data_IF_014093333207
#
_entry.id   IF_014093333207
#
_cell.length_a   1.000
_cell.length_b   1.000
_cell.length_c   1.000
_cell.angle_alpha   90.00
_cell.angle_beta   90.00
_cell.angle_gamma   90.00
#
_symmetry.space_group_name_H-M   'P 1'
#
loop_
_entity.id
_entity.type
_entity.pdbx_description
1 polymer ?
#
# COMPACT_ATOMS: atom_id res chain seq x y z
N UNK A 1 -7.92 10.60 16.55
CA UNK A 1 -7.73 10.23 15.09
C UNK A 1 -8.11 9.31 14.66
N UNK A 2 -8.85 8.29 13.91
CA UNK A 2 -8.90 7.21 13.09
C UNK A 2 -8.58 7.00 11.67
N UNK A 3 -7.52 6.28 11.49
CA UNK A 3 -6.71 5.83 9.94
C UNK A 3 -6.98 4.25 9.81
N UNK A 4 -7.61 4.47 8.51
CA UNK A 4 -7.79 3.32 7.81
C UNK A 4 -6.81 3.05 6.91
N UNK A 5 -6.36 1.78 7.11
CA UNK A 5 -5.26 0.83 5.89
C UNK A 5 -5.06 0.09 5.26
N UNK A 6 -5.65 -0.08 4.33
CA UNK A 6 -5.35 -0.62 3.45
C UNK A 6 -4.49 -1.71 3.37
N UNK A 7 -4.11 -2.95 3.11
CA UNK A 7 -2.99 -3.95 3.32
C UNK A 7 -1.87 -3.98 5.00
N UNK A 8 -2.95 -3.48 5.84
CA UNK A 8 -2.34 -3.43 6.94
C UNK A 8 -1.60 -4.45 7.71
N UNK A 9 -1.97 -5.72 6.88
CA UNK A 9 -1.05 -6.49 7.47
C UNK A 9 0.37 -7.22 6.36
N UNK A 10 1.05 -6.29 5.79
CA UNK A 10 2.02 -6.30 4.26
C UNK A 10 2.92 -6.14 5.10
N UNK A 11 3.78 -6.00 4.26
CA UNK A 11 5.65 -5.58 4.66
C UNK A 11 5.60 -4.36 5.30
N UNK A 12 4.97 -3.10 4.70
CA UNK A 12 5.05 -2.17 5.20
C UNK A 12 4.18 -1.65 6.43
N UNK A 13 2.76 -2.05 5.88
CA UNK A 13 1.80 -2.09 6.72
C UNK A 13 1.64 -2.68 8.04
N UNK A 14 1.93 -3.45 8.35
CA UNK A 14 2.55 -4.11 9.51
C UNK A 14 3.51 -3.37 11.12
N UNK A 15 4.44 -2.80 10.42
CA UNK A 15 5.44 -1.63 10.33
C UNK A 15 4.58 -0.55 11.25
N UNK A 16 4.17 0.05 10.15
CA UNK A 16 3.28 1.06 10.35
C UNK A 16 2.08 1.10 11.10
N UNK A 17 1.44 0.23 10.96
CA UNK A 17 -0.21 -0.09 12.06
C UNK A 17 0.83 -0.37 13.41
N UNK A 18 1.81 -0.97 13.74
CA UNK A 18 2.31 -0.69 14.92
C UNK A 18 2.44 0.30 15.01
N UNK A 19 3.23 1.52 14.65
CA UNK A 19 3.75 2.76 15.16
C UNK A 19 3.03 3.50 15.45
N UNK A 20 1.60 3.29 14.64
CA UNK A 20 0.56 4.26 14.99
C UNK A 20 0.05 3.88 16.17
N UNK A 21 0.14 2.66 16.40
CA UNK A 21 -0.84 1.66 17.71
C UNK A 21 -0.07 2.73 19.21
N UNK A 22 1.19 2.91 18.95
CA UNK A 22 2.41 3.07 19.93
C UNK A 22 2.23 4.46 19.98
N UNK A 23 1.31 5.28 19.01
CA UNK A 23 0.81 6.76 19.46
C UNK A 23 -0.24 7.16 19.60
N UNK A 24 -1.33 6.16 20.23
CA UNK A 24 -2.35 6.33 20.40
C UNK A 24 -3.21 6.26 19.39
N UNK A 25 -3.29 6.24 17.89
CA UNK A 25 -4.09 6.21 17.25
C UNK A 25 -5.04 4.97 17.19
N UNK A 26 -6.39 5.19 16.52
CA UNK A 26 -6.85 4.05 16.32
C UNK A 26 -7.21 3.81 14.79
N UNK A 27 -6.64 2.27 14.79
CA UNK A 27 -6.72 1.71 13.56
C UNK A 27 -7.68 0.74 13.06
N UNK A 28 -7.97 1.16 12.04
CA UNK A 28 -9.09 -0.01 11.24
C UNK A 28 -8.01 -0.69 10.19
N UNK A 29 -7.86 -1.63 9.97
CA UNK A 29 -7.05 -2.23 9.03
C UNK A 29 -8.13 -2.98 8.00
N UNK A 30 -8.44 -3.01 6.54
CA UNK A 30 -8.61 -4.06 5.46
C UNK A 30 -7.62 -4.90 4.87
N UNK A 31 -7.42 -6.23 5.11
CA UNK A 31 -6.45 -6.68 4.03
C UNK A 31 -7.16 -8.18 3.81
N UNK A 32 -7.13 -8.98 2.57
CA UNK A 32 -7.20 -10.31 2.14
C UNK A 32 -6.52 -11.12 3.15
N UNK A 33 -5.36 -10.67 4.01
CA UNK A 33 -4.62 -11.87 4.92
C UNK A 33 -4.07 -12.83 3.82
N UNK A 34 -3.56 -12.99 2.84
CA UNK A 34 -3.08 -13.50 2.12
C UNK A 34 -2.00 -14.30 2.07
N UNK A 35 -1.00 -13.65 2.94
CA UNK A 35 -0.04 -13.89 3.71
C UNK A 35 -0.14 -14.75 5.34
N UNK A 36 -1.12 -14.45 5.71
CA UNK A 36 -2.28 -14.89 7.08
C UNK A 36 -1.90 -13.81 8.23
N UNK A 37 -2.06 -14.23 9.66
CA UNK A 37 -2.31 -12.86 10.33
C UNK A 37 -1.05 -12.36 11.67
N UNK A 38 0.63 -13.91 11.17
CA UNK A 38 1.64 -13.49 11.24
C UNK A 38 2.43 -11.91 11.74
N UNK A 39 1.83 -11.47 10.52
CA UNK A 39 2.84 -9.80 10.59
C UNK A 39 1.77 -8.97 11.81
N UNK A 40 0.65 -9.19 11.81
CA UNK A 40 0.30 -8.21 13.44
C UNK A 40 -0.15 -8.94 14.50
N UNK A 41 -0.44 -9.94 14.21
CA UNK A 41 -0.51 -11.22 15.89
C UNK A 41 0.18 -10.48 17.12
N UNK A 42 1.58 -9.60 17.51
CA UNK A 42 1.89 -9.17 18.34
C UNK A 42 1.53 -7.90 19.00
N UNK A 43 0.42 -7.72 17.86
CA UNK A 43 -0.30 -6.36 18.89
C UNK A 43 -2.25 -6.16 18.13
N UNK A 44 -2.42 -7.67 18.06
CA UNK A 44 -3.67 -8.25 17.71
C UNK A 44 -4.79 -7.75 18.65
N UNK A 45 -4.17 -7.86 19.86
CA UNK A 45 -5.38 -7.62 21.25
C UNK A 45 -5.11 -6.19 21.47
N UNK A 46 -4.43 -4.96 20.78
CA UNK A 46 -4.78 -3.91 20.76
C UNK A 46 -6.34 -3.66 20.77
N UNK A 47 -6.69 -2.72 21.95
CA UNK A 47 -7.72 -2.27 22.06
C UNK A 47 -8.19 -0.68 21.03
N UNK A 48 -7.29 -0.67 20.43
CA UNK A 48 -7.54 0.30 19.42
C UNK A 48 -6.93 0.19 17.83
N UNK A 49 -6.96 -1.33 17.66
CA UNK A 49 -6.89 -1.69 16.00
C UNK A 49 -8.08 -2.74 16.23
N UNK A 50 -8.78 -2.54 14.65
CA UNK A 50 -10.21 -3.34 13.96
C UNK A 50 -9.08 -4.03 12.81
N UNK A 51 -9.13 -5.39 12.87
CA UNK A 51 -8.87 -6.19 11.69
C UNK A 51 -10.00 -6.56 11.08
N UNK A 52 -9.54 -6.23 9.78
CA UNK A 52 -11.37 -7.14 8.84
C UNK A 52 -10.83 -7.46 7.71
N UNK A 53 -10.69 -8.93 7.93
CA UNK A 53 -10.36 -9.39 6.63
C UNK A 53 -11.14 -9.62 5.88
N UNK A 54 -11.08 -8.63 4.07
CA UNK A 54 -11.66 -8.69 3.22
C UNK A 54 -10.89 -8.19 1.55
N UNK A 55 -11.18 -8.11 0.75
CA UNK A 55 -10.82 -7.71 -0.18
C UNK A 55 -11.29 -6.17 -0.50
N UNK A 56 -10.36 -5.10 -0.76
CA UNK A 56 -10.62 -3.57 -0.99
C UNK A 56 -11.77 -3.74 -1.79
N UNK A 57 -12.03 -4.34 -3.01
CA UNK A 57 -13.12 -4.50 -4.05
C UNK A 57 -14.33 -4.39 -3.70
N UNK A 58 -14.58 -4.62 -2.50
CA UNK A 58 -15.83 -4.54 -1.48
C UNK A 58 -15.60 -2.85 -1.23
N UNK A 59 -16.32 -2.79 -2.52
CA UNK A 59 -17.09 -0.81 -2.07
C UNK A 59 -17.90 -0.96 -1.06
N UNK A 60 -18.94 -1.53 -0.85
CA UNK A 60 -20.07 -1.24 -0.05
C UNK A 60 -19.29 -1.21 1.12
N UNK A 61 -18.55 -2.38 1.83
CA UNK A 61 -17.51 -2.12 3.06
C UNK A 61 -16.42 -0.94 3.01
N UNK A 62 -15.72 -0.66 1.77
CA UNK A 62 -15.17 0.08 2.01
C UNK A 62 -15.51 2.15 2.28
N UNK A 63 -16.81 1.92 1.78
CA UNK A 63 -17.37 3.18 1.80
C UNK A 63 -17.55 3.67 3.00
N UNK A 64 -18.47 2.43 4.12
CA UNK A 64 -18.40 2.57 5.04
C UNK A 64 -17.39 2.76 6.03
N UNK A 65 -16.12 1.96 5.98
CA UNK A 65 -15.53 2.38 6.75
C UNK A 65 -14.33 3.54 6.14
N UNK A 66 -13.92 4.48 5.15
CA UNK A 66 -13.95 5.52 4.74
C UNK A 66 -14.87 6.43 5.87
N UNK A 67 -16.41 6.61 5.82
CA UNK A 67 -16.91 7.36 6.37
C UNK A 67 -16.61 7.32 7.85
N UNK A 68 -16.06 6.70 8.78
CA UNK A 68 -16.00 6.30 9.45
C UNK A 68 -14.10 6.72 10.50
N UNK A 69 -13.49 6.81 9.67
CA UNK A 69 -12.01 7.21 9.59
C UNK A 69 -11.76 8.66 9.14
N UNK A 70 -10.29 9.00 9.56
CA UNK A 70 -10.20 10.43 9.41
C UNK A 70 -9.05 10.51 7.96
N UNK A 71 -8.02 9.78 7.84
CA UNK A 71 -7.27 9.36 7.10
C UNK A 71 -7.20 7.85 6.41
N UNK A 72 -7.15 7.78 5.21
CA UNK A 72 -6.78 7.02 4.31
C UNK A 72 -5.59 6.48 4.14
N UNK A 73 -4.91 5.56 4.72
CA UNK A 73 -3.55 4.88 4.01
C UNK A 73 -3.88 3.79 2.88
N UNK A 74 -3.73 3.59 1.97
CA UNK A 74 -3.75 2.56 0.92
C UNK A 74 -2.38 2.36 0.81
N UNK A 75 -2.44 0.79 1.11
CA UNK A 75 -0.88 -0.04 1.03
C UNK A 75 -1.39 -0.77 0.41
N UNK A 76 -2.72 -1.73 0.09
CA UNK A 76 -2.97 -2.56 -0.75
C UNK A 76 -2.64 -2.66 -2.10
N UNK A 77 -1.90 -3.71 -2.58
CA UNK A 77 -2.01 -3.70 -3.84
C UNK A 77 -1.20 -5.00 -4.54
N UNK A 78 -0.93 -5.24 -5.78
CA UNK A 78 -0.37 -6.41 -5.92
C UNK A 78 1.34 -5.56 -6.53
N UNK A 79 2.50 -6.02 -6.00
CA UNK A 79 3.69 -5.73 -5.88
C UNK A 79 4.42 -6.32 -6.80
N UNK A 80 5.33 -5.29 -7.31
CA UNK A 80 6.28 -5.95 -8.55
C UNK A 80 6.07 -6.43 -9.52
N UNK A 81 7.18 -6.10 -10.74
CA UNK A 81 6.20 -6.81 -11.93
C UNK A 81 6.56 -8.67 -12.03
N UNK A 82 6.81 -9.36 -11.52
CA UNK A 82 6.56 -10.82 -11.40
C UNK A 82 5.11 -10.73 -11.38
N UNK A 83 4.60 -10.56 -10.16
CA UNK A 83 3.50 -10.74 -9.73
C UNK A 83 2.25 -10.04 -10.46
N UNK A 84 2.37 -8.92 -11.04
CA UNK A 84 1.54 -8.29 -11.62
C UNK A 84 1.65 -8.74 -13.30
N UNK A 85 2.48 -9.49 -13.99
CA UNK A 85 2.48 -10.33 -15.05
C UNK A 85 1.70 -11.80 -15.01
N UNK A 86 1.94 -12.52 -13.75
CA UNK A 86 1.53 -13.44 -13.67
C UNK A 86 -0.30 -13.44 -13.26
N UNK A 87 -0.73 -12.27 -13.04
CA UNK A 87 -2.09 -12.04 -12.86
C UNK A 87 -2.40 -10.68 -13.24
N UNK A 88 -2.31 -10.12 -14.59
CA UNK A 88 -2.89 -8.90 -14.98
C UNK A 88 -4.58 -8.18 -14.49
N UNK A 89 -5.27 -9.62 -14.65
CA UNK A 89 -6.46 -8.71 -14.97
C UNK A 89 -6.34 -8.18 -13.26
N UNK A 90 -6.20 -8.99 -12.20
CA UNK A 90 -5.97 -8.60 -10.64
C UNK A 90 -4.87 -7.38 -10.12
N UNK A 91 -3.98 -7.67 -10.82
CA UNK A 91 -3.43 -6.12 -10.94
C UNK A 91 -3.87 -5.20 -11.42
N UNK A 92 -4.48 -5.01 -12.52
CA UNK A 92 -5.02 -4.13 -13.28
C UNK A 92 -6.68 -3.27 -11.50
N UNK A 93 -7.35 -4.89 -11.56
CA UNK A 93 -8.41 -4.27 -10.74
C UNK A 93 -8.11 -4.15 -9.41
N UNK A 94 -6.94 -4.40 -8.70
CA UNK A 94 -6.85 -4.16 -7.31
C UNK A 94 -5.61 -2.76 -7.45
N UNK A 95 -4.37 -2.86 -8.37
CA UNK A 95 -3.43 -1.12 -8.12
C UNK A 95 -4.18 -0.05 -9.13
N UNK A 96 -5.03 -0.18 -9.53
CA UNK A 96 -5.90 0.70 -10.59
C UNK A 96 -7.19 1.19 -9.87
N UNK A 97 -8.17 0.03 -10.82
CA UNK A 97 -9.67 0.43 -10.21
C UNK A 97 -10.16 0.43 -8.90
N UNK A 98 -9.63 -0.11 -8.16
CA UNK A 98 -10.05 0.08 -6.77
C UNK A 98 -9.15 1.23 -6.42
N UNK A 99 -7.99 1.75 -6.41
CA UNK A 99 -7.68 2.60 -5.65
C UNK A 99 -8.15 3.83 -6.34
N UNK A 100 -8.96 4.18 -7.86
CA UNK A 100 -9.65 4.94 -8.04
C UNK A 100 -10.99 4.83 -7.54
N UNK A 101 -11.25 4.23 -7.04
CA UNK A 101 -12.67 4.27 -6.42
C UNK A 101 -12.79 4.02 -4.98
N UNK A 102 -11.52 4.08 -4.25
CA UNK A 102 -11.08 4.50 -3.15
C UNK A 102 -10.92 6.06 -2.61
N UNK A 103 -10.33 6.82 -3.97
CA UNK A 103 -9.84 8.31 -4.35
C UNK A 103 -11.46 8.89 -4.19
N UNK A 104 -11.88 8.47 -5.37
CA UNK A 104 -13.89 9.09 -5.70
C UNK A 104 -14.13 9.00 -3.93
N UNK A 105 -14.79 7.68 -3.67
CA UNK A 105 -15.33 7.26 -2.20
C UNK A 105 -14.67 8.76 -1.04
N UNK A 106 -13.39 8.23 -0.96
CA UNK A 106 -12.88 9.52 0.33
C UNK A 106 -12.79 11.02 0.17
N UNK A 107 -12.75 11.45 -1.50
CA UNK A 107 -13.34 12.95 -2.21
C UNK A 107 -14.97 13.54 -1.73
N UNK A 108 -15.73 12.09 -1.77
CA UNK A 108 -17.20 12.56 -1.53
C UNK A 108 -17.32 12.97 -0.30
N UNK A 109 -16.48 12.32 0.88
CA UNK A 109 -17.06 12.29 2.17
C UNK A 109 -15.59 13.25 2.60
N UNK A 110 -14.83 13.98 2.06
CA UNK A 110 -13.98 15.14 2.31
C UNK A 110 -12.78 14.63 3.24
N UNK A 111 -12.39 12.72 2.72
CA UNK A 111 -11.09 12.36 3.37
C UNK A 111 -9.72 12.33 3.05
N UNK A 112 -8.91 12.51 3.85
CA UNK A 112 -7.36 12.55 3.09
C UNK A 112 -7.08 11.44 2.72
N UNK A 113 -6.30 10.76 1.93
CA UNK A 113 -5.43 9.78 1.25
C UNK A 113 -4.12 10.37 1.00
N UNK A 114 -3.04 9.26 1.62
CA UNK A 114 -2.01 8.76 1.12
C UNK A 114 -1.78 7.75 0.51
N UNK A 115 -1.15 8.00 -0.71
CA UNK A 115 -0.98 6.20 -1.57
C UNK A 115 0.61 6.00 -1.58
N UNK A 116 0.54 4.94 -1.14
CA UNK A 116 2.07 4.40 -2.32
C UNK A 116 2.10 3.86 -3.50
N UNK A 117 2.76 5.12 -4.06
CA UNK A 117 2.89 4.97 -5.34
C UNK A 117 4.57 4.32 -5.16
N UNK A 118 5.57 4.34 -6.29
CA UNK A 118 6.23 3.61 -6.75
C UNK A 118 6.95 4.38 -7.65
N UNK A 119 8.47 4.10 -7.47
CA UNK A 119 9.55 4.79 -8.51
C UNK A 119 9.54 3.79 -9.49
N UNK A 120 9.13 2.60 -9.45
CA UNK A 120 8.77 1.86 -11.19
C UNK A 120 7.95 3.49 -12.44
N UNK A 121 7.39 4.02 -11.63
CA UNK A 121 6.63 5.18 -12.86
C UNK A 121 7.74 5.74 -13.44
N UNK A 122 8.88 5.73 -13.18
CA UNK A 122 9.91 6.83 -13.88
C UNK A 122 10.27 6.00 -15.45
N UNK A 123 10.43 4.59 -15.24
CA UNK A 123 10.42 3.61 -16.24
C UNK A 123 12.39 3.82 -16.18
N UNK A 124 12.58 3.08 -17.26
CA UNK A 124 14.44 3.28 -17.77
C UNK A 124 14.85 4.74 -17.47
N UNK A 125 15.46 4.86 -16.66
CA UNK A 125 16.31 6.62 -16.98
C UNK A 125 18.04 6.07 -16.62
N UNK A 126 18.28 7.39 -17.13
CA UNK A 126 20.16 7.12 -17.01
C UNK A 126 20.61 8.33 -15.83
N UNK A 127 19.62 9.26 -15.06
CA UNK A 127 19.89 10.15 -14.56
C UNK A 127 19.49 10.61 -13.35
N UNK A 128 19.88 10.62 -12.37
CA UNK A 128 18.94 11.29 -10.83
C UNK A 128 17.23 11.75 -11.44
N UNK A 129 16.42 10.98 -10.51
CA UNK A 129 15.00 11.93 -11.12
C UNK A 129 14.31 11.87 -9.54
N UNK A 130 13.44 13.18 -9.87
CA UNK A 130 12.93 13.53 -8.79
C UNK A 130 11.37 13.46 -8.99
N UNK A 131 10.46 14.36 -7.59
CA UNK A 131 8.79 14.34 -8.22
C UNK A 131 8.32 15.02 -9.26
N UNK A 132 9.32 15.96 -10.53
CA UNK A 132 8.99 16.64 -11.41
C UNK A 132 9.60 15.83 -12.65
N UNK A 133 10.30 15.05 -12.67
CA UNK A 133 10.86 14.31 -13.37
C UNK A 133 8.71 13.66 -14.11
N UNK A 134 9.18 13.68 -15.70
CA UNK A 134 7.79 12.86 -16.11
C UNK A 134 8.10 11.45 -16.09
N UNK A 135 6.93 10.70 -15.46
CA UNK A 135 6.79 9.39 -15.49
C UNK A 135 6.92 8.92 -17.01
N UNK A 136 7.13 7.63 -17.03
CA UNK A 136 7.34 6.45 -18.06
C UNK A 136 7.32 5.24 -17.84
N UNK A 137 6.50 4.89 -17.56
CA UNK A 137 6.51 3.21 -16.60
C UNK A 137 6.47 2.32 -18.22
N UNK A 138 7.00 1.08 -17.53
CA UNK A 138 7.27 -0.13 -19.00
C UNK A 138 6.57 -0.93 -18.21
N UNK A 139 6.28 -1.16 -17.29
CA UNK A 139 5.70 -2.56 -16.69
C UNK A 139 4.36 -2.33 -16.36
N UNK A 140 3.20 -3.31 -16.38
CA UNK A 140 1.89 -3.10 -15.67
C UNK A 140 1.86 -2.63 -14.63
N UNK A 141 2.48 -2.81 -13.50
CA UNK A 141 2.97 -2.83 -12.18
C UNK A 141 3.25 -1.62 -12.35
N UNK A 142 4.23 -0.56 -12.95
CA UNK A 142 5.01 0.46 -12.86
C UNK A 142 3.48 1.33 -13.48
N UNK A 143 2.48 1.26 -14.83
CA UNK A 143 1.43 1.79 -15.71
C UNK A 143 -0.15 1.64 -14.18
N UNK A 144 0.07 0.56 -13.69
CA UNK A 144 -1.76 0.51 -12.65
C UNK A 144 -1.55 1.55 -11.73
N UNK A 145 0.24 1.53 -11.17
CA UNK A 145 0.27 2.50 -10.04
C UNK A 145 0.45 3.76 -10.81
N UNK A 146 0.55 4.29 -11.54
CA UNK A 146 1.15 5.62 -12.27
C UNK A 146 -0.26 6.23 -12.11
N UNK A 147 -1.47 5.32 -13.29
CA UNK A 147 -2.42 5.58 -13.32
C UNK A 147 -3.55 6.08 -11.73
N UNK A 148 -3.42 4.87 -10.88
CA UNK A 148 -4.29 5.44 -9.92
C UNK A 148 -3.42 6.64 -9.09
N UNK A 149 -1.83 7.32 -8.84
CA UNK A 149 -1.35 8.36 -8.31
C UNK A 149 -1.94 9.65 -9.01
N UNK A 150 -2.51 9.70 -10.65
CA UNK A 150 -2.86 10.64 -11.09
C UNK A 150 -3.89 10.73 -10.77
N UNK A 151 -5.13 9.96 -10.24
CA UNK A 151 -6.41 10.08 -9.73
C UNK A 151 -6.17 10.51 -8.10
N UNK A 152 -5.09 9.93 -7.16
CA UNK A 152 -4.94 10.53 -5.95
C UNK A 152 -4.35 11.64 -5.86
N UNK A 153 -3.54 12.48 -6.75
CA UNK A 153 -3.57 13.68 -6.68
C UNK A 153 -4.58 14.86 -7.33
N UNK A 154 -5.37 14.23 -8.19
CA UNK A 154 -6.38 14.98 -8.90
C UNK A 154 -7.45 15.22 -7.90
N UNK A 155 -7.60 14.35 -6.54
CA UNK A 155 -8.37 14.45 -5.45
C UNK A 155 -7.65 15.43 -3.97
N UNK A 156 -6.46 15.63 -4.05
CA UNK A 156 -6.04 16.58 -3.74
C UNK A 156 -5.44 15.47 -2.28
N UNK A 157 -4.79 14.04 -2.80
CA UNK A 157 -4.36 13.35 -2.22
C UNK A 157 -3.12 13.49 -1.97
N UNK A 158 -2.02 12.77 -1.55
CA UNK A 158 -0.59 12.50 -1.09
C UNK A 158 -0.20 11.31 -1.82
N UNK A 159 0.61 11.45 -2.51
CA UNK A 159 1.31 10.13 -3.54
C UNK A 159 2.49 10.30 -3.04
N UNK A 160 2.97 9.06 -2.15
CA UNK A 160 4.42 8.11 -1.68
C UNK A 160 5.45 7.80 -2.86
N UNK A 161 5.84 7.99 -3.90
CA UNK A 161 6.68 6.96 -5.10
C UNK A 161 8.31 6.50 -4.13
N UNK A 162 7.87 5.69 -3.49
CA UNK A 162 8.89 4.60 -2.99
C UNK A 162 9.82 4.00 -4.23
N UNK A 163 11.13 4.18 -3.34
CA UNK A 163 12.22 3.42 -4.35
C UNK A 163 12.12 1.89 -3.37
N UNK A 164 13.00 1.25 -3.84
CA UNK A 164 13.08 -0.51 -3.14
C UNK A 164 13.04 0.12 -1.38
N UNK A 165 11.94 -0.47 -0.71
CA UNK A 165 11.94 -0.21 0.92
C UNK A 165 12.52 -1.67 1.08
N UNK A 166 13.23 -1.65 2.19
CA UNK A 166 14.56 -2.72 2.81
C UNK A 166 13.98 -2.61 3.93
N UNK A 167 14.75 -3.69 4.84
CA UNK A 167 14.95 -3.49 6.39
C UNK A 167 13.96 -4.84 7.17
N UNK A 168 13.99 -5.03 8.24
CA UNK A 168 13.26 -6.02 8.83
C UNK A 168 11.94 -5.55 9.33
N UNK A 169 10.95 -6.59 8.72
CA UNK A 169 9.37 -6.30 8.86
C UNK A 169 8.83 -7.36 9.34
N UNK A 170 8.03 -7.52 10.07
CA UNK A 170 6.86 -8.91 10.81
C UNK A 170 6.58 -9.94 9.57
N UNK A 171 6.42 -9.13 8.79
CA UNK A 171 6.58 -9.99 7.25
C UNK A 171 7.41 -9.58 6.27
N UNK A 172 8.53 -10.53 6.49
CA UNK A 172 9.83 -10.30 5.88
C UNK A 172 9.88 -10.74 4.82
N UNK A 173 10.73 -10.03 3.82
CA UNK A 173 10.48 -9.93 2.33
C UNK A 173 12.16 -10.30 1.95
N UNK A 174 12.55 -11.45 1.67
CA UNK A 174 13.40 -11.67 1.24
C UNK A 174 13.86 -11.97 -0.23
N UNK A 175 13.01 -11.68 -0.77
CA UNK A 175 12.69 -11.50 -2.04
C UNK A 175 13.14 -10.01 -2.90
N UNK A 176 13.14 -9.09 -1.96
CA UNK A 176 13.84 -7.91 -2.08
C UNK A 176 15.01 -7.54 -2.03
N UNK A 177 16.17 -6.92 -2.79
CA UNK A 177 17.38 -6.94 -3.74
C UNK A 177 18.12 -7.00 -2.30
N UNK A 178 17.74 -5.54 -1.39
CA UNK A 178 18.77 -5.50 -0.11
C UNK A 178 18.44 -6.45 0.87
N UNK A 179 17.83 -6.51 1.20
CA UNK A 179 16.80 -7.53 2.41
C UNK A 179 17.97 -9.85 2.04
N UNK A 180 17.86 -9.53 0.44
CA UNK A 180 18.57 -10.81 0.00
C UNK A 180 20.03 -10.95 0.29
N UNK A 181 20.56 -9.81 0.22
CA UNK A 181 21.88 -9.48 0.26
C UNK A 181 22.74 -9.72 1.78
N UNK A 182 21.88 -9.28 2.29
CA UNK A 182 21.73 -8.80 3.74
C UNK A 182 21.83 -10.32 4.50
N UNK A 183 20.97 -10.90 3.68
CA UNK A 183 20.81 -12.64 4.12
C UNK A 183 21.86 -13.90 3.19
N UNK A 184 21.76 -13.55 2.51
CA UNK A 184 22.95 -14.01 2.45
C UNK A 184 24.26 -14.01 2.64
N UNK A 185 24.50 -12.59 2.78
CA UNK A 185 25.97 -12.35 3.59
C UNK A 185 26.01 -12.65 4.61
N UNK A 186 25.30 -13.05 5.59
CA UNK A 186 24.92 -13.91 6.76
C UNK A 186 25.12 -15.31 6.77
N UNK A 187 24.45 -15.99 5.64
CA UNK A 187 24.83 -17.39 5.55
C UNK A 187 25.98 -18.02 4.77
N UNK A 188 26.52 -16.96 4.42
CA UNK A 188 27.89 -17.52 3.58
C UNK A 188 28.98 -17.03 4.31
#
# INVERSE_FOLDING_TARGET
MNILITGGAGYIGSLLTKKLLDLNYKITIIDRLDWGIKPILQFIDNKNLTVIKEDIRNYELIEKLIKENDLIIQLAGIVGFPACSSDPINAQSINEDASNRICEISDKYNKKIIYSSTGSIYGRIKNVVNENTKPNPLTLYGITKYNAEKVVLKYGGVALRFATIFGLSTRLRLDLLVNDFCYQAYHL
#
